data_IF_314669954870
#
_entry.id   IF_314669954870
#
_cell.length_a   1.000
_cell.length_b   1.000
_cell.length_c   1.000
_cell.angle_alpha   90.00
_cell.angle_beta   90.00
_cell.angle_gamma   90.00
#
_symmetry.space_group_name_H-M   'P 1'
#
loop_
_entity.id
_entity.type
_entity.pdbx_description
1 polymer ?
#
# COMPACT_ATOMS: atom_id res chain seq x y z
N UNK A 1 17.45 -12.37 -7.90
CA UNK A 1 17.54 -10.89 -8.38
C UNK A 1 15.74 -10.68 -7.51
N UNK A 2 16.01 -10.40 -6.21
CA UNK A 2 14.80 -10.26 -5.02
C UNK A 2 14.90 -9.18 -5.25
N UNK A 3 14.07 -8.20 -5.97
CA UNK A 3 13.20 -7.46 -6.11
C UNK A 3 12.58 -7.71 -4.97
N UNK A 4 12.23 -6.89 -3.76
CA UNK A 4 10.82 -7.10 -3.02
C UNK A 4 9.61 -6.91 -3.58
N UNK A 5 8.63 -7.49 -4.35
CA UNK A 5 7.91 -7.36 -5.52
C UNK A 5 7.16 -5.94 -4.72
N UNK A 6 6.71 -5.29 -5.56
CA UNK A 6 5.33 -4.41 -4.70
C UNK A 6 4.47 -4.91 -4.80
N UNK A 7 3.88 -6.13 -5.29
CA UNK A 7 3.35 -7.06 -5.10
C UNK A 7 2.98 -7.59 -3.83
N UNK A 8 3.46 -7.65 -3.02
CA UNK A 8 3.68 -7.80 -1.52
C UNK A 8 3.26 -6.53 -0.81
N UNK A 9 3.31 -5.43 -1.23
CA UNK A 9 2.48 -4.07 -0.57
C UNK A 9 1.63 -4.14 -0.90
N UNK A 10 1.20 -4.28 -1.98
CA UNK A 10 -0.29 -4.01 -2.63
C UNK A 10 -1.12 -5.85 -1.77
N UNK A 11 -0.64 -6.56 -1.79
CA UNK A 11 -0.93 -7.67 -1.16
C UNK A 11 -1.65 -7.64 0.83
N UNK A 12 -0.78 -7.24 1.03
CA UNK A 12 -0.42 -6.27 2.26
C UNK A 12 -2.19 -5.56 2.62
N UNK A 13 -2.20 -4.58 1.52
CA UNK A 13 -3.27 -4.12 1.90
C UNK A 13 -4.47 -4.49 1.62
N UNK A 14 -4.47 -5.39 0.50
CA UNK A 14 -5.73 -6.19 0.33
C UNK A 14 -6.10 -7.13 1.02
N UNK A 15 -5.06 -7.86 2.01
CA UNK A 15 -5.43 -8.71 3.17
C UNK A 15 -5.91 -7.53 4.15
N UNK A 16 -5.07 -6.28 4.33
CA UNK A 16 -6.00 -5.59 5.53
C UNK A 16 -7.16 -5.00 5.35
N UNK A 17 -7.90 -4.98 3.63
CA UNK A 17 -8.75 -4.02 3.33
C UNK A 17 -9.53 -5.10 3.84
N UNK A 18 -9.64 -6.35 3.46
CA UNK A 18 -10.30 -7.75 3.91
C UNK A 18 -10.87 -8.28 5.21
N UNK A 19 -9.74 -7.86 6.19
CA UNK A 19 -9.68 -8.32 7.31
C UNK A 19 -10.32 -7.20 8.39
N UNK A 20 -10.49 -5.97 7.74
CA UNK A 20 -11.02 -4.63 7.97
C UNK A 20 -12.93 -4.52 7.77
N UNK A 21 -13.00 -5.22 6.36
CA UNK A 21 -14.41 -5.27 5.63
C UNK A 21 -14.37 -4.27 4.90
N UNK A 22 -13.40 -3.51 4.74
CA UNK A 22 -13.57 -2.43 3.65
C UNK A 22 -13.23 -2.68 2.22
N UNK A 23 -13.52 -2.23 1.55
CA UNK A 23 -13.62 -2.27 0.05
C UNK A 23 -12.41 -0.81 -0.59
N UNK A 24 -11.80 -0.90 -1.37
CA UNK A 24 -11.08 0.22 -2.05
C UNK A 24 -11.36 1.00 -2.17
N UNK A 25 -12.93 1.45 -2.47
CA UNK A 25 -13.50 2.61 -2.91
C UNK A 25 -14.37 3.34 -1.44
N UNK A 26 -14.52 2.31 -0.53
CA UNK A 26 -14.68 2.90 0.85
C UNK A 26 -13.51 3.09 1.31
N UNK A 27 -12.33 2.89 1.06
CA UNK A 27 -11.00 3.77 1.68
C UNK A 27 -11.08 5.09 1.04
N UNK A 28 -10.94 4.80 -0.66
CA UNK A 28 -11.19 6.17 -1.46
C UNK A 28 -11.92 7.14 -0.66
N UNK A 29 -13.10 7.00 -0.19
CA UNK A 29 -13.86 7.98 0.20
C UNK A 29 -13.78 8.09 1.60
N UNK A 30 -12.83 7.55 2.27
CA UNK A 30 -12.44 7.93 3.65
C UNK A 30 -11.27 8.77 3.70
N UNK A 31 -10.70 8.61 2.70
CA UNK A 31 -9.32 9.42 2.52
C UNK A 31 -9.62 10.55 1.30
N UNK A 32 -10.84 11.18 1.03
CA UNK A 32 -11.17 11.93 0.19
C UNK A 32 -10.57 11.68 -1.31
N UNK A 33 -10.39 10.35 -1.46
CA UNK A 33 -9.41 10.57 -2.98
C UNK A 33 -10.41 9.87 -4.05
N UNK A 34 -10.16 9.44 -5.26
CA UNK A 34 -10.73 9.18 -6.25
C UNK A 34 -10.45 7.50 -6.35
N UNK A 35 -10.94 6.86 -6.39
CA UNK A 35 -10.82 5.24 -6.50
C UNK A 35 -9.67 5.17 -7.93
N UNK A 36 -9.82 5.92 -8.60
CA UNK A 36 -8.48 5.93 -9.57
C UNK A 36 -7.29 6.36 -8.70
N UNK A 37 -7.10 6.84 -8.27
CA UNK A 37 -6.32 7.46 -7.44
C UNK A 37 -5.38 6.49 -6.44
N UNK A 38 -6.22 5.65 -5.87
CA UNK A 38 -6.31 4.91 -4.59
C UNK A 38 -5.53 3.24 -5.54
N UNK A 39 -6.15 3.28 -6.77
CA UNK A 39 -5.74 1.82 -7.60
C UNK A 39 -4.23 2.47 -8.07
N UNK A 40 -4.17 3.20 -8.43
CA UNK A 40 -2.47 3.62 -9.00
C UNK A 40 -1.98 3.94 -8.35
N UNK A 41 -2.47 3.97 -6.94
CA UNK A 41 -1.05 4.58 -5.79
C UNK A 41 -0.66 2.56 -5.38
N UNK A 42 -1.63 1.94 -4.93
CA UNK A 42 -1.64 0.50 -4.26
C UNK A 42 -0.76 -0.41 -5.60
N UNK A 43 -1.06 -0.02 -7.03
CA UNK A 43 -0.33 -1.02 -7.92
C UNK A 43 0.94 -0.03 -8.45
N UNK A 44 1.06 0.89 -7.56
CA UNK A 44 2.09 1.60 -7.99
C UNK A 44 3.82 0.97 -7.31
N UNK A 45 4.83 0.40 -8.31
CA UNK A 45 5.73 -0.05 -7.88
C UNK A 45 6.76 0.84 -7.10
N UNK A 46 6.15 2.52 -6.51
CA UNK A 46 7.35 3.18 -5.74
C UNK A 46 6.55 3.64 -4.47
N UNK A 47 6.64 2.67 -3.15
CA UNK A 47 6.42 3.44 -1.99
C UNK A 47 6.67 4.78 -1.50
N UNK A 48 8.21 4.82 -2.23
CA UNK A 48 8.99 6.34 -1.93
C UNK A 48 8.68 7.25 -2.92
N UNK A 49 7.69 7.60 -4.23
CA UNK A 49 7.70 8.84 -4.78
C UNK A 49 6.80 9.98 -4.65
N UNK A 50 6.39 10.93 -5.26
CA UNK A 50 5.59 11.99 -4.96
C UNK A 50 4.83 11.40 -4.62
N UNK A 51 4.14 10.39 -4.97
CA UNK A 51 2.75 9.83 -4.16
C UNK A 51 2.76 8.97 -3.00
N UNK A 52 4.24 8.97 -2.56
CA UNK A 52 4.21 8.75 -0.85
C UNK A 52 3.17 9.09 -0.04
N UNK A 53 2.81 10.76 -0.19
CA UNK A 53 1.80 10.85 1.04
C UNK A 53 0.45 10.12 0.65
N UNK A 54 -0.21 9.53 -0.45
CA UNK A 54 -1.19 9.16 -0.51
C UNK A 54 -0.72 7.72 0.37
N UNK A 55 0.41 6.53 0.02
CA UNK A 55 0.62 5.44 0.33
C UNK A 55 0.69 5.70 1.24
N UNK A 56 1.07 6.72 2.55
CA UNK A 56 1.36 6.80 3.48
C UNK A 56 -0.19 7.05 4.39
N UNK A 57 -0.82 7.60 3.85
CA UNK A 57 -2.25 7.63 4.17
C UNK A 57 -3.10 6.82 3.97
N UNK A 58 -2.87 5.63 3.22
CA UNK A 58 -3.74 4.40 2.78
C UNK A 58 -2.87 3.57 4.35
N UNK A 59 -1.90 2.99 4.38
CA UNK A 59 -1.18 2.40 5.41
C UNK A 59 -1.89 3.19 6.83
N UNK A 60 -1.52 4.25 6.87
CA UNK A 60 -2.21 4.31 8.07
C UNK A 60 -3.51 4.42 8.88
N UNK A 61 -4.39 4.74 7.83
CA UNK A 61 -6.08 4.32 7.76
C UNK A 61 -6.35 2.98 7.64
N UNK A 62 -5.17 1.83 6.97
CA UNK A 62 -5.09 0.52 7.75
C UNK A 62 -4.43 -0.34 9.05
N UNK A 63 -3.95 1.05 9.44
CA UNK A 63 -3.24 0.43 10.50
C UNK A 63 -1.70 -0.10 9.96
N UNK A 64 -1.26 0.40 9.33
CA UNK A 64 0.45 -0.26 8.57
C UNK A 64 1.26 0.48 9.07
N UNK A 65 2.55 -0.12 8.66
CA UNK A 65 3.41 0.79 8.99
C UNK A 65 4.71 0.28 7.70
N UNK A 66 5.58 1.62 7.26
CA UNK A 66 6.35 0.80 6.45
C UNK A 66 7.46 0.74 7.23
N UNK A 67 8.48 -0.18 7.39
CA UNK A 67 9.43 -0.59 8.09
C UNK A 67 10.69 -0.73 7.04
N UNK A 68 11.87 -0.55 7.10
CA UNK A 68 12.78 -0.62 6.30
C UNK A 68 13.90 -1.71 6.85
N UNK A 69 13.91 -2.52 6.16
CA UNK A 69 15.12 -3.73 6.54
C UNK A 69 16.40 -3.94 5.67
N UNK A 70 16.97 -4.55 6.25
CA UNK A 70 18.24 -4.74 5.39
C UNK A 70 17.74 -6.20 4.84
N UNK A 71 18.34 -5.93 3.08
CA UNK A 71 18.03 -7.20 2.27
C UNK A 71 18.70 -8.26 2.68
N UNK A 72 17.69 -9.51 2.77
CA UNK A 72 18.31 -11.03 3.47
C UNK A 72 19.23 -11.66 2.44
N UNK A 73 20.93 -11.34 2.81
CA UNK A 73 21.51 -12.50 1.92
C UNK A 73 21.08 -13.57 1.64
N UNK A 74 21.51 -13.58 -0.44
CA UNK A 74 21.07 -14.39 -0.35
C UNK A 74 22.02 -15.55 0.03
N UNK A 75 21.18 -16.47 0.66
CA UNK A 75 22.28 -17.95 0.62
C UNK A 75 22.39 -19.37 -0.18
#
# INVERSE_FOLDING_TARGET
MDTYPPQAAAEAVDKMLSKAGKTRSELARELGLSRQQITRTINSTALLNERAAHWLAILDALGLEVVIQPKKPAE
#
